data_IF_908232861626
#
_entry.id   IF_908232861626
#
_cell.length_a   1.000
_cell.length_b   1.000
_cell.length_c   1.000
_cell.angle_alpha   90.00
_cell.angle_beta   90.00
_cell.angle_gamma   90.00
#
_symmetry.space_group_name_H-M   'P 1'
#
loop_
_entity.id
_entity.type
_entity.pdbx_description
1 polymer ?
#
# COMPACT_ATOMS: atom_id res chain seq x y z
N UNK A 1 -15.53 14.10 19.07
CA UNK A 1 -14.63 13.27 18.07
C UNK A 1 -15.42 13.53 17.06
N UNK A 2 -14.79 14.47 16.55
CA UNK A 2 -15.07 15.20 14.80
C UNK A 2 -15.04 13.97 13.44
N UNK A 3 -16.47 13.20 13.49
CA UNK A 3 -16.59 12.41 11.64
C UNK A 3 -15.52 13.13 11.12
N UNK A 4 -14.66 12.93 10.41
CA UNK A 4 -14.49 13.43 8.78
C UNK A 4 -15.65 13.33 7.85
N UNK A 5 -16.48 14.69 7.58
CA UNK A 5 -17.65 14.56 6.37
C UNK A 5 -17.11 13.41 5.12
N UNK A 6 -18.23 12.85 4.77
CA UNK A 6 -17.52 12.44 3.59
C UNK A 6 -17.00 13.21 2.12
N UNK A 7 -17.61 14.04 2.13
CA UNK A 7 -16.86 15.27 1.06
C UNK A 7 -15.71 15.81 1.53
N UNK A 8 -15.07 15.80 2.91
CA UNK A 8 -13.89 15.56 3.55
C UNK A 8 -12.64 14.19 3.28
N UNK A 9 -13.57 13.27 3.13
CA UNK A 9 -12.47 11.79 3.02
C UNK A 9 -12.61 11.93 1.69
N UNK A 10 -13.03 11.88 0.11
CA UNK A 10 -12.85 12.22 -1.11
C UNK A 10 -11.94 12.97 -1.38
N UNK A 11 -12.24 14.30 -1.28
CA UNK A 11 -11.35 15.21 -1.22
C UNK A 11 -10.01 15.33 -1.04
N UNK A 12 -9.62 14.39 0.36
CA UNK A 12 -8.64 13.60 0.92
C UNK A 12 -7.61 12.64 0.12
N UNK A 13 -8.67 11.50 -0.31
CA UNK A 13 -8.25 10.74 -1.33
C UNK A 13 -7.97 11.49 -2.62
N UNK A 14 -8.66 11.88 -3.29
CA UNK A 14 -8.33 12.35 -4.60
C UNK A 14 -6.81 12.83 -4.52
N UNK A 15 -6.79 13.98 -3.42
CA UNK A 15 -4.80 14.67 -3.69
C UNK A 15 -4.22 13.32 -3.12
N UNK A 16 -4.32 12.58 -2.66
CA UNK A 16 -3.11 11.29 -2.61
C UNK A 16 -3.51 10.21 -4.47
N UNK A 17 -4.35 10.01 -4.55
CA UNK A 17 -4.87 9.15 -5.79
C UNK A 17 -4.35 9.84 -7.22
N UNK A 18 -4.54 11.15 -7.45
CA UNK A 18 -3.84 12.01 -8.80
C UNK A 18 -2.37 11.79 -8.27
N UNK A 19 -1.76 11.37 -7.21
CA UNK A 19 -0.28 11.40 -6.91
C UNK A 19 0.04 9.91 -7.09
N UNK A 20 -0.65 9.31 -7.07
CA UNK A 20 -0.48 7.60 -7.21
C UNK A 20 0.09 7.15 -5.78
N UNK A 21 -0.33 7.54 -4.86
CA UNK A 21 0.23 7.69 -3.64
C UNK A 21 -1.54 6.58 -2.73
N UNK A 22 -0.78 5.77 -2.26
CA UNK A 22 -1.30 5.42 -1.43
C UNK A 22 -0.86 3.65 -0.44
N UNK A 23 -1.80 3.28 0.09
CA UNK A 23 -1.34 2.72 1.64
C UNK A 23 -0.66 1.42 1.50
N UNK A 24 0.75 1.63 1.18
CA UNK A 24 1.72 0.88 1.14
C UNK A 24 1.84 -0.01 2.18
N UNK A 25 1.94 -1.10 2.52
CA UNK A 25 2.42 -1.94 3.76
C UNK A 25 3.45 -3.17 3.32
N UNK A 26 4.29 -3.20 4.46
CA UNK A 26 4.91 -4.25 4.49
C UNK A 26 4.97 -4.84 6.13
N UNK A 27 4.97 -6.29 5.95
CA UNK A 27 5.09 -7.33 7.39
C UNK A 27 6.69 -7.88 7.30
N UNK A 28 7.13 -7.78 8.42
CA UNK A 28 8.42 -8.73 8.67
C UNK A 28 7.80 -10.29 9.24
N UNK A 29 8.20 -11.16 8.11
CA UNK A 29 7.80 -12.60 8.58
C UNK A 29 8.78 -13.02 9.88
N UNK A 30 9.93 -12.82 10.17
CA UNK A 30 10.48 -12.98 11.20
C UNK A 30 9.58 -13.07 12.54
N UNK A 31 8.81 -12.07 12.63
CA UNK A 31 7.86 -11.60 13.97
C UNK A 31 8.57 -10.55 15.05
N UNK A 32 10.34 -10.27 14.18
CA UNK A 32 11.02 -9.38 15.13
C UNK A 32 10.80 -7.44 14.60
N UNK A 33 10.40 -6.79 15.79
CA UNK A 33 10.26 -5.88 15.73
C UNK A 33 11.74 -4.79 15.33
N UNK A 34 12.73 -5.50 15.58
CA UNK A 34 13.87 -4.92 14.89
C UNK A 34 13.97 -4.90 13.31
N UNK A 35 13.34 -5.75 12.65
CA UNK A 35 13.45 -5.78 11.04
C UNK A 35 12.52 -4.87 10.78
N UNK A 36 11.63 -3.69 11.35
CA UNK A 36 10.53 -2.69 10.86
C UNK A 36 11.53 -1.60 11.35
N UNK A 37 12.43 -1.25 12.38
CA UNK A 37 12.92 -0.50 13.14
C UNK A 37 13.54 -0.14 11.59
N UNK A 38 14.65 -1.48 11.48
CA UNK A 38 15.79 -1.13 10.33
C UNK A 38 15.10 -0.84 9.10
N UNK A 39 13.79 -1.63 8.50
CA UNK A 39 13.19 -0.88 7.40
C UNK A 39 12.87 0.33 7.27
N UNK A 40 12.00 1.16 8.59
CA UNK A 40 11.87 2.65 8.76
C UNK A 40 13.20 3.82 8.71
N UNK A 41 14.28 3.02 9.25
CA UNK A 41 15.81 3.76 8.88
C UNK A 41 16.48 4.28 7.54
N UNK A 42 15.81 2.81 6.91
CA UNK A 42 15.86 3.05 5.58
C UNK A 42 15.17 3.60 4.18
N UNK A 43 13.76 3.39 4.87
CA UNK A 43 13.14 4.91 4.04
C UNK A 43 13.44 6.06 4.77
N UNK A 44 14.11 6.40 5.72
CA UNK A 44 14.09 7.57 6.07
C UNK A 44 15.87 8.30 5.50
N UNK A 45 16.74 7.29 4.77
CA UNK A 45 17.31 7.65 3.90
C UNK A 45 17.28 8.17 2.44
N UNK A 46 16.59 6.58 1.88
CA UNK A 46 15.69 6.71 0.67
C UNK A 46 15.21 8.11 0.42
N UNK A 47 13.99 8.44 1.36
CA UNK A 47 13.79 9.96 1.13
C UNK A 47 13.52 10.90 1.97
N UNK A 48 14.82 11.36 2.23
CA UNK A 48 15.21 12.49 3.51
C UNK A 48 14.18 13.89 3.38
N UNK A 49 13.81 13.97 1.71
CA UNK A 49 13.34 15.56 1.58
C UNK A 49 11.85 15.07 1.80
N UNK A 50 11.52 13.93 2.18
CA UNK A 50 10.33 13.50 2.61
C UNK A 50 9.52 13.51 4.08
N UNK A 51 9.29 15.01 4.18
CA UNK A 51 9.22 15.56 5.88
C UNK A 51 8.11 15.19 6.48
N UNK A 52 7.03 15.00 5.38
CA UNK A 52 5.95 14.10 6.19
C UNK A 52 6.24 12.83 6.23
N UNK A 53 6.68 11.87 5.55
CA UNK A 53 7.06 10.61 5.58
C UNK A 53 7.43 10.26 6.97
N UNK A 54 8.84 11.19 6.97
CA UNK A 54 9.74 10.99 7.95
C UNK A 54 8.76 11.39 9.00
N UNK A 55 7.79 12.96 9.70
CA UNK A 55 6.94 12.68 10.82
C UNK A 55 6.15 11.50 10.81
N UNK A 56 5.72 10.85 9.74
CA UNK A 56 4.89 9.99 10.08
C UNK A 56 5.73 8.63 10.55
N UNK A 57 6.94 8.27 10.24
CA UNK A 57 7.80 7.11 11.22
C UNK A 57 7.99 7.55 12.21
N UNK A 58 8.20 8.66 12.84
CA UNK A 58 8.21 9.04 14.03
C UNK A 58 7.14 8.59 14.94
N UNK A 59 5.73 9.19 14.64
CA UNK A 59 4.55 9.16 15.34
C UNK A 59 4.07 7.60 15.34
N UNK A 60 4.76 6.90 14.03
CA UNK A 60 4.21 5.32 14.28
C UNK A 60 5.02 4.78 15.07
N UNK A 61 6.57 4.93 15.40
CA UNK A 61 7.52 4.22 16.35
C UNK A 61 6.64 4.83 17.79
N UNK A 62 6.68 6.26 17.87
CA UNK A 62 6.05 6.42 18.95
C UNK A 62 4.48 5.80 19.74
N UNK A 63 3.54 6.27 18.94
CA UNK A 63 1.68 5.51 19.15
C UNK A 63 1.80 4.44 18.42
N UNK A 64 2.00 3.75 17.68
CA UNK A 64 1.26 2.42 17.28
C UNK A 64 2.52 1.23 17.69
N UNK A 65 1.69 0.27 18.33
CA UNK A 65 1.60 -0.91 19.11
C UNK A 65 1.96 -1.83 17.84
N UNK A 66 2.46 -3.10 17.81
CA UNK A 66 2.36 -4.30 16.63
C UNK A 66 1.28 -5.15 17.36
N UNK A 67 1.13 -5.49 16.11
CA UNK A 67 -0.69 -6.66 16.32
C UNK A 67 0.43 -7.77 15.57
N UNK A 68 0.32 -8.83 16.27
CA UNK A 68 1.01 -10.33 15.53
C UNK A 68 2.37 -9.65 14.77
N UNK A 69 2.15 -9.76 13.39
CA UNK A 69 3.55 -9.96 12.75
C UNK A 69 3.82 -8.23 12.72
N UNK A 70 5.06 -7.77 13.35
CA UNK A 70 5.60 -6.02 13.00
C UNK A 70 5.65 -6.20 11.49
N UNK A 71 4.56 -4.75 11.48
CA UNK A 71 4.46 -4.28 9.89
C UNK A 71 3.91 -3.07 10.49
N UNK A 72 4.35 -2.22 9.25
CA UNK A 72 4.63 -0.81 9.03
C UNK A 72 3.20 -0.58 7.20
N UNK A 73 2.69 0.63 7.67
CA UNK A 73 2.00 1.28 6.53
C UNK A 73 3.22 2.70 5.90
N UNK A 74 3.29 2.88 4.92
CA UNK A 74 3.68 4.27 4.74
C UNK A 74 2.92 4.56 3.16
N UNK A 75 2.62 5.85 3.33
CA UNK A 75 1.85 6.69 2.00
C UNK A 75 2.82 7.04 1.04
N UNK A 76 3.47 5.17 0.04
CA UNK A 76 4.56 6.03 -0.89
C UNK A 76 3.35 6.01 -2.39
N UNK A 77 3.83 6.74 -2.97
CA UNK A 77 4.17 6.83 -4.44
C UNK A 77 4.48 5.86 -5.84
N UNK A 78 4.11 5.86 -6.79
CA UNK A 78 4.28 4.91 -7.94
C UNK A 78 6.25 4.62 -8.07
N UNK A 79 6.98 5.35 -8.15
CA UNK A 79 8.37 5.15 -7.93
C UNK A 79 9.09 4.82 -6.62
N UNK A 80 8.16 5.84 -5.71
CA UNK A 80 8.96 5.34 -4.50
C UNK A 80 8.78 3.50 -3.39
N UNK A 81 7.12 3.04 -4.24
CA UNK A 81 7.10 1.95 -3.84
C UNK A 81 8.38 0.87 -4.20
N UNK A 82 8.70 1.21 -5.89
CA UNK A 82 9.49 0.63 -6.57
C UNK A 82 10.95 0.50 -5.81
N UNK A 83 11.61 1.80 -5.22
CA UNK A 83 12.68 2.09 -4.54
C UNK A 83 12.35 1.16 -3.01
N UNK A 84 11.45 1.51 -2.53
CA UNK A 84 11.48 0.79 -1.17
C UNK A 84 11.40 -1.09 -1.45
N UNK A 85 10.61 -1.38 -2.35
CA UNK A 85 10.68 -2.33 -2.55
C UNK A 85 12.11 -3.18 -2.88
N UNK A 86 12.72 -2.90 -3.66
CA UNK A 86 14.00 -3.23 -4.20
C UNK A 86 14.94 -2.89 -2.87
N UNK A 87 14.69 -1.92 -1.83
CA UNK A 87 15.64 -1.74 -0.82
C UNK A 87 15.41 -2.82 0.19
N UNK A 88 14.14 -2.88 0.71
CA UNK A 88 13.72 -4.18 1.76
C UNK A 88 14.30 -5.68 0.89
N UNK A 89 14.75 -5.87 0.00
CA UNK A 89 14.69 -7.42 -0.60
C UNK A 89 16.55 -7.37 -0.69
N UNK A 90 17.09 -6.25 -0.89
CA UNK A 90 18.45 -5.57 -0.79
C UNK A 90 18.74 -6.12 0.82
N UNK A 91 18.34 -5.19 2.17
CA UNK A 91 18.15 -5.71 3.34
C UNK A 91 18.21 -6.64 3.57
N UNK A 92 16.82 -7.86 3.39
CA UNK A 92 17.03 -9.33 3.51
C UNK A 92 18.16 -10.03 3.10
N UNK A 93 18.34 -9.75 1.46
CA UNK A 93 19.71 -10.53 0.80
C UNK A 93 20.88 -10.30 2.20
N UNK A 94 21.05 -8.66 2.57
CA UNK A 94 22.37 -8.73 3.27
C UNK A 94 22.43 -9.23 4.89
N UNK A 95 21.02 -9.42 4.98
CA UNK A 95 20.82 -10.38 6.49
C UNK A 95 20.62 -9.09 7.60
N UNK A 96 20.49 -7.83 7.00
CA UNK A 96 20.00 -6.74 7.94
C UNK A 96 18.54 -6.66 8.37
N UNK A 97 17.97 -7.57 7.67
CA UNK A 97 16.91 -7.72 7.61
C UNK A 97 16.33 -9.28 8.10
N UNK A 98 16.35 -10.24 9.17
CA UNK A 98 16.38 -11.14 9.65
C UNK A 98 16.00 -12.33 9.24
N UNK A 99 14.82 -12.39 8.50
CA UNK A 99 13.75 -12.97 7.39
C UNK A 99 13.04 -12.08 6.11
N UNK A 100 12.53 -12.88 5.01
CA UNK A 100 12.23 -12.24 3.83
C UNK A 100 10.64 -11.28 4.66
N UNK A 101 10.66 -10.40 4.51
CA UNK A 101 9.45 -9.36 4.38
C UNK A 101 8.17 -9.47 3.24
N UNK A 102 7.19 -9.83 3.75
CA UNK A 102 5.89 -9.38 3.08
C UNK A 102 5.71 -8.01 2.37
N UNK A 103 4.90 -7.53 1.51
CA UNK A 103 4.85 -6.23 0.31
C UNK A 103 3.40 -6.42 -0.09
N UNK A 104 2.67 -5.22 0.58
CA UNK A 104 1.04 -5.34 -0.07
C UNK A 104 0.63 -3.73 0.37
N UNK A 105 -0.45 -4.16 -0.20
CA UNK A 105 -1.32 -2.62 0.11
C UNK A 105 -3.24 -3.14 0.39
N UNK A 106 -3.97 -1.70 0.75
CA UNK A 106 -5.00 -2.36 0.94
C UNK A 106 -5.67 -2.54 -0.32
N UNK A 107 -6.97 -2.79 -0.54
CA UNK A 107 -7.88 -2.76 -1.76
C UNK A 107 -8.26 -1.67 -2.50
N UNK A 108 -8.23 -0.57 -1.69
CA UNK A 108 -8.35 1.06 -1.81
C UNK A 108 -6.76 1.74 -1.96
N UNK A 109 -6.96 1.59 -3.36
CA UNK A 109 -5.58 2.52 -3.75
C UNK A 109 -6.14 2.31 -5.08
N UNK A 110 -5.39 3.94 -5.99
CA UNK A 110 -5.40 4.98 -6.92
C UNK A 110 -5.36 3.84 -8.58
N UNK A 111 -5.70 3.05 -8.12
CA UNK A 111 -5.65 2.07 -9.63
C UNK A 111 -6.27 0.65 -9.49
N UNK A 112 -6.84 0.24 -8.18
CA UNK A 112 -7.04 -0.68 -8.11
C UNK A 112 -8.89 -0.90 -7.04
N UNK A 113 -9.58 -0.17 -7.44
CA UNK A 113 -10.83 -0.29 -7.15
C UNK A 113 -11.93 0.77 -8.08
N UNK A 114 -12.88 -0.14 -8.16
CA UNK A 114 -14.22 1.16 -8.50
C UNK A 114 -15.19 0.63 -7.71
N UNK A 115 -15.85 2.39 -7.33
CA UNK A 115 -16.68 2.31 -6.03
C UNK A 115 -17.32 3.87 -6.00
N UNK A 116 -18.75 4.12 -6.74
CA UNK A 116 -19.30 4.67 -7.26
C UNK A 116 -19.34 5.95 -6.16
N UNK A 117 -19.91 5.36 -4.84
CA UNK A 117 -20.22 5.69 -3.61
C UNK A 117 -19.20 5.68 -2.61
N UNK A 118 -18.01 5.88 -3.18
CA UNK A 118 -16.68 6.18 -2.59
C UNK A 118 -15.56 6.73 -2.98
N UNK A 119 -14.84 5.68 -3.36
CA UNK A 119 -13.18 5.81 -4.20
C UNK A 119 -13.08 6.48 -5.45
N UNK A 120 -14.17 6.26 -6.14
CA UNK A 120 -14.72 7.21 -7.77
C UNK A 120 -16.01 7.71 -7.87
N UNK A 121 -16.27 8.10 -6.82
CA UNK A 121 -17.26 9.45 -6.42
C UNK A 121 -17.05 10.89 -6.96
N UNK A 122 -17.98 10.91 -8.24
CA UNK A 122 -17.64 12.12 -8.56
C UNK A 122 -16.55 12.49 -9.71
N UNK A 123 -16.01 11.13 -10.54
CA UNK A 123 -14.80 11.14 -11.62
C UNK A 123 -15.15 12.62 -12.63
N UNK A 124 -14.35 13.21 -12.98
CA UNK A 124 -14.68 14.82 -13.75
C UNK A 124 -15.18 13.92 -15.08
N UNK A 125 -15.05 12.82 -15.28
CA UNK A 125 -15.98 12.34 -16.92
C UNK A 125 -17.03 11.76 -16.77
N UNK A 126 -17.52 11.50 -15.32
CA UNK A 126 -18.31 10.58 -15.18
C UNK A 126 -18.08 8.66 -15.42
N UNK A 127 -17.00 8.55 -15.02
CA UNK A 127 -16.75 7.35 -14.78
C UNK A 127 -16.29 6.24 -13.97
N UNK A 128 -17.50 6.90 -12.84
CA UNK A 128 -17.20 6.61 -11.26
C UNK A 128 -17.85 5.04 -11.67
N UNK A 129 -18.57 4.15 -12.14
CA UNK A 129 -19.15 3.10 -12.39
C UNK A 129 -18.15 2.32 -13.30
N UNK A 130 -16.85 2.64 -13.74
CA UNK A 130 -16.35 1.74 -14.91
C UNK A 130 -15.46 0.96 -14.00
N UNK A 131 -15.74 -0.69 -14.02
CA UNK A 131 -14.97 -1.27 -13.33
C UNK A 131 -13.80 -2.00 -14.17
N UNK A 132 -13.88 -1.61 -15.39
CA UNK A 132 -12.51 -2.71 -16.05
C UNK A 132 -10.92 -1.99 -15.28
N UNK A 133 -10.75 -1.30 -15.04
CA UNK A 133 -9.58 -0.80 -14.37
C UNK A 133 -9.14 -1.85 -13.17
N UNK A 134 -10.21 -1.82 -12.13
CA UNK A 134 -10.29 -2.57 -10.83
C UNK A 134 -9.47 -4.33 -11.40
N UNK A 135 -10.26 -4.57 -12.41
CA UNK A 135 -10.28 -6.17 -13.24
C UNK A 135 -8.57 -6.09 -14.37
N UNK A 136 -8.30 -5.36 -14.86
CA UNK A 136 -6.80 -4.98 -15.29
C UNK A 136 -5.89 -5.38 -14.24
N UNK A 137 -6.51 -4.12 -12.93
CA UNK A 137 -5.30 -4.44 -12.07
C UNK A 137 -5.11 -5.43 -11.56
N UNK A 138 -5.55 -6.52 -11.38
CA UNK A 138 -5.63 -7.96 -10.91
C UNK A 138 -4.91 -8.48 -12.30
N UNK A 139 -5.12 -8.34 -13.09
CA UNK A 139 -4.45 -9.19 -14.44
C UNK A 139 -3.10 -8.60 -14.82
N UNK A 140 -2.65 -7.18 -14.78
CA UNK A 140 -1.57 -6.90 -14.68
C UNK A 140 -0.46 -7.44 -13.68
N UNK A 141 -1.28 -7.53 -12.29
CA UNK A 141 -0.16 -7.31 -11.44
C UNK A 141 0.23 -9.29 -11.21
N UNK A 142 -1.00 -10.12 -11.86
CA UNK A 142 -0.74 -11.50 -12.19
C UNK A 142 0.62 -11.94 -13.17
N UNK A 143 0.34 -11.01 -13.90
CA UNK A 143 1.50 -11.01 -15.25
C UNK A 143 2.92 -10.33 -15.20
N UNK A 144 2.61 -9.73 -13.91
CA UNK A 144 3.67 -8.97 -13.48
C UNK A 144 4.87 -9.79 -12.26
N UNK A 145 4.45 -10.90 -12.02
CA UNK A 145 4.66 -11.42 -11.09
C UNK A 145 4.34 -11.25 -9.67
N UNK A 146 3.42 -10.80 -9.11
CA UNK A 146 2.83 -10.77 -7.95
C UNK A 146 3.04 -12.31 -7.10
N UNK A 147 3.35 -12.11 -6.12
CA UNK A 147 3.20 -13.39 -5.39
C UNK A 147 2.04 -13.83 -5.27
N UNK A 148 0.82 -13.05 -4.64
CA UNK A 148 -0.60 -13.53 -4.72
C UNK A 148 -1.23 -12.49 -5.11
N UNK A 149 -2.34 -12.86 -6.08
CA UNK A 149 -3.83 -11.73 -6.39
C UNK A 149 -4.71 -12.00 -6.47
N UNK A 150 -5.52 -11.01 -5.45
CA UNK A 150 -7.40 -11.55 -5.01
C UNK A 150 -7.80 -10.40 -5.96
N UNK A 151 -9.18 -10.28 -6.29
CA UNK A 151 -10.50 -9.71 -7.21
C UNK A 151 -11.50 -9.88 -5.78
N UNK A 152 -12.24 -9.29 -4.99
CA UNK A 152 -12.78 -9.21 -4.69
C UNK A 152 -14.20 -8.20 -4.60
N UNK A 153 -15.32 -8.95 -4.46
CA UNK A 153 -16.69 -8.12 -4.48
C UNK A 153 -16.86 -7.36 -3.22
N UNK A 154 -17.61 -6.23 -3.61
CA UNK A 154 -18.57 -5.55 -2.15
C UNK A 154 -17.45 -5.40 -0.91
N UNK A 155 -16.44 -5.07 -1.12
CA UNK A 155 -15.44 -4.78 0.09
C UNK A 155 -15.55 -3.49 0.75
N UNK A 156 -15.90 -3.22 1.96
CA UNK A 156 -16.35 -1.93 2.52
C UNK A 156 -17.61 -1.18 2.51
N UNK A 157 -18.80 -1.33 1.10
CA UNK A 157 -20.03 -0.60 1.08
C UNK A 157 -21.00 -1.88 1.01
N UNK A 158 -20.57 -2.94 0.79
CA UNK A 158 -21.47 -4.26 0.40
C UNK A 158 -21.51 -3.96 -0.55
N UNK A 159 -22.80 -5.64 -0.91
CA UNK A 159 -23.09 -6.44 -1.98
C UNK A 159 -23.66 -5.33 -3.19
N UNK A 160 -23.16 -5.53 -4.20
CA UNK A 160 -23.67 -4.60 -5.34
C UNK A 160 -22.88 -3.59 -5.83
N UNK A 161 -21.46 -2.49 -5.23
CA UNK A 161 -21.44 -1.55 -4.92
C UNK A 161 -20.41 -0.78 -5.34
N UNK A 162 -19.56 -2.56 -5.57
CA UNK A 162 -17.90 -2.32 -5.53
C UNK A 162 -17.26 -3.26 -6.07
N UNK A 163 -15.82 -2.86 -6.55
CA UNK A 163 -15.06 -4.04 -7.32
C UNK A 163 -13.44 -3.47 -6.93
N UNK A 164 -12.61 -4.13 -5.77
CA UNK A 164 -11.79 -4.04 -5.95
C UNK A 164 -10.68 -5.43 -6.18
N UNK A 165 -9.47 -4.72 -6.31
CA UNK A 165 -7.81 -5.42 -6.33
C UNK A 165 -7.40 -5.48 -5.37
N UNK A 166 -6.58 -6.71 -5.02
CA UNK A 166 -5.42 -6.54 -4.33
C UNK A 166 -4.02 -7.09 -4.22
N UNK A 167 -2.61 -6.67 -4.45
CA UNK A 167 -2.01 -7.45 -4.47
C UNK A 167 -0.53 -7.24 -3.06
N UNK A 168 0.01 -8.49 -3.62
CA UNK A 168 0.99 -9.18 -2.76
C UNK A 168 1.55 -9.36 -3.32
N UNK A 169 3.41 -9.05 -2.56
CA UNK A 169 4.62 -9.77 -2.73
C UNK A 169 5.44 -10.21 -1.94
N UNK A 170 6.23 -11.14 -1.99
CA UNK A 170 7.00 -11.91 -1.07
C UNK A 170 8.68 -11.09 -1.50
N UNK A 171 9.57 -10.47 -0.52
CA UNK A 171 10.28 -9.70 -0.79
C UNK A 171 11.56 -11.19 -1.21
N UNK A 172 11.38 -12.39 -0.68
CA UNK A 172 11.94 -13.75 -1.18
C UNK A 172 12.37 -13.98 -2.84
N UNK A 173 11.11 -13.03 -3.49
CA UNK A 173 11.33 -13.41 -4.81
C UNK A 173 11.94 -13.02 -5.80
N UNK A 174 12.80 -11.93 -5.75
CA UNK A 174 14.02 -11.03 -6.25
C UNK A 174 15.62 -12.01 -6.52
N UNK A 175 15.09 -13.13 -6.17
CA UNK A 175 16.09 -14.10 -6.37
C UNK A 175 15.96 -15.10 -7.87
N UNK A 176 15.54 -14.37 -9.10
CA UNK A 176 15.34 -14.69 -10.06
C UNK A 176 16.13 -14.40 -11.13
N UNK A 177 17.11 -13.81 -11.30
CA UNK A 177 18.43 -13.18 -12.28
C UNK A 177 19.27 -12.87 -11.31
#
# INVERSE_FOLDING_TARGET
MHLISLDSYQHILDRYSVKVKGPFRFAALSGDPKDIERADEEMRKLFPDNEKLIRWLDLAEEKIAFQGLPSRIAWLGYEERAKMGLALNRLVREGEISAPIVIGRDHLDSGSVASPNRETEGMQDGSDAVGDWAVLNALINTAAGGSWISFHHGGGVGMGLLFTCWYGSCSRWFRTS
#
